data_IF_923777351673
#
_entry.id   IF_923777351673
#
_cell.length_a   1.000
_cell.length_b   1.000
_cell.length_c   1.000
_cell.angle_alpha   90.00
_cell.angle_beta   90.00
_cell.angle_gamma   90.00
#
_symmetry.space_group_name_H-M   'P 1'
#
loop_
_entity.id
_entity.type
_entity.pdbx_description
1 polymer ?
#
# COMPACT_ATOMS: atom_id res chain seq x y z
N UNK A 1 15.03 34.37 41.21
CA UNK A 1 15.49 32.76 41.06
C UNK A 1 15.15 32.43 39.38
N UNK A 2 16.34 32.25 38.99
CA UNK A 2 16.42 31.63 37.41
C UNK A 2 15.73 30.33 37.31
N UNK A 3 14.44 29.76 36.65
CA UNK A 3 14.10 28.79 36.12
C UNK A 3 14.06 29.15 34.88
N UNK A 4 14.27 28.24 34.06
CA UNK A 4 13.80 28.27 32.24
C UNK A 4 12.70 27.52 32.15
N UNK A 5 11.57 27.77 31.51
CA UNK A 5 10.71 27.04 30.96
C UNK A 5 10.60 26.82 29.32
N UNK A 6 10.83 25.93 29.09
CA UNK A 6 10.89 25.58 27.37
C UNK A 6 9.63 24.87 26.77
N UNK A 7 8.89 25.67 26.01
CA UNK A 7 7.62 25.23 25.31
C UNK A 7 8.27 24.20 24.30
N UNK A 8 7.72 23.65 24.02
CA UNK A 8 8.25 22.04 22.87
C UNK A 8 6.96 21.44 22.25
N UNK A 9 7.30 21.26 20.99
CA UNK A 9 5.81 20.00 20.18
C UNK A 9 7.00 19.22 19.45
N UNK A 10 5.97 18.49 19.07
CA UNK A 10 6.48 16.94 18.16
C UNK A 10 6.42 17.92 16.88
N UNK A 11 7.11 17.22 15.70
CA UNK A 11 6.98 17.66 14.19
C UNK A 11 5.45 16.87 13.79
N UNK A 12 5.11 17.51 13.05
CA UNK A 12 3.15 17.11 12.82
C UNK A 12 2.29 17.33 13.72
N UNK A 13 2.06 17.66 15.28
CA UNK A 13 1.26 17.90 16.23
C UNK A 13 0.83 19.35 16.35
N UNK A 14 -0.40 19.59 16.40
CA UNK A 14 -1.26 20.22 16.13
C UNK A 14 -0.51 21.62 17.18
N UNK A 15 0.15 22.83 16.96
CA UNK A 15 0.93 23.82 18.03
C UNK A 15 -0.03 24.34 18.73
N UNK A 16 -1.63 24.43 18.82
CA UNK A 16 -2.52 25.28 19.91
C UNK A 16 -2.66 24.04 20.83
N UNK A 17 -3.05 22.54 20.59
CA UNK A 17 -3.21 21.64 21.02
C UNK A 17 -2.27 20.87 21.79
N UNK A 18 -1.09 20.30 21.82
CA UNK A 18 -0.04 19.50 21.98
C UNK A 18 0.99 20.16 21.98
N UNK A 19 1.09 21.82 22.98
CA UNK A 19 2.50 22.13 23.05
C UNK A 19 2.59 21.72 24.12
N UNK A 20 3.77 21.51 25.07
CA UNK A 20 3.43 21.07 26.44
C UNK A 20 5.16 21.96 26.90
N UNK A 21 5.10 21.76 28.24
CA UNK A 21 6.67 22.99 28.75
C UNK A 21 6.78 21.53 29.38
N UNK A 22 8.62 22.17 29.46
CA UNK A 22 10.03 21.20 30.09
C UNK A 22 10.59 22.56 30.69
N UNK A 23 10.21 22.11 32.20
CA UNK A 23 10.95 23.15 33.03
C UNK A 23 12.78 22.53 33.49
N UNK A 24 13.42 23.37 33.96
CA UNK A 24 14.71 23.13 34.26
C UNK A 24 14.74 24.68 35.56
N UNK A 25 15.19 24.21 36.55
CA UNK A 25 15.88 24.46 37.86
C UNK A 25 16.98 25.51 37.75
N UNK A 26 17.78 25.99 38.99
CA UNK A 26 18.85 27.04 38.38
C UNK A 26 20.21 26.23 38.30
N UNK A 27 20.60 25.34 38.07
CA UNK A 27 21.55 24.74 37.80
C UNK A 27 21.67 24.38 36.29
N UNK A 28 21.66 25.39 34.91
CA UNK A 28 21.12 25.42 34.02
C UNK A 28 22.34 25.05 32.83
N UNK A 29 23.87 25.65 33.96
CA UNK A 29 25.11 25.07 33.45
C UNK A 29 25.61 23.71 33.39
N UNK A 30 24.98 22.68 33.87
CA UNK A 30 25.21 21.77 33.55
C UNK A 30 24.17 20.52 33.15
N UNK A 31 23.39 21.66 32.39
CA UNK A 31 22.25 20.49 32.04
C UNK A 31 22.75 20.70 30.45
N UNK A 32 22.20 19.39 29.90
CA UNK A 32 22.50 19.13 28.31
C UNK A 32 21.23 18.66 27.59
N UNK A 33 21.36 19.33 26.34
CA UNK A 33 20.59 18.92 25.23
C UNK A 33 20.18 17.61 25.93
N UNK A 34 21.15 16.63 25.78
CA UNK A 34 20.89 15.09 26.18
C UNK A 34 19.32 14.91 27.36
N UNK A 35 19.83 15.69 28.49
CA UNK A 35 18.95 15.68 29.84
C UNK A 35 17.88 16.06 29.15
N UNK A 36 17.34 16.85 28.26
CA UNK A 36 16.38 17.54 27.54
C UNK A 36 15.24 16.47 26.79
N UNK A 37 16.17 15.83 25.90
CA UNK A 37 15.86 14.67 25.11
C UNK A 37 15.18 13.52 26.35
N UNK A 38 15.73 13.73 27.44
CA UNK A 38 15.68 12.67 28.44
C UNK A 38 13.68 12.92 28.74
N UNK A 39 13.57 14.43 28.81
CA UNK A 39 12.55 14.97 29.78
C UNK A 39 11.41 14.73 29.10
N UNK A 40 11.79 15.07 27.31
CA UNK A 40 10.84 14.91 26.52
C UNK A 40 10.21 13.74 26.14
N UNK A 41 11.30 12.94 26.38
CA UNK A 41 10.48 11.17 26.52
C UNK A 41 9.72 10.90 27.69
N UNK A 42 9.79 11.23 28.63
CA UNK A 42 9.49 11.06 29.32
C UNK A 42 8.04 11.69 29.78
N UNK A 43 8.03 12.85 29.08
CA UNK A 43 6.89 13.47 29.10
C UNK A 43 5.49 13.05 28.21
N UNK A 44 6.36 11.87 26.85
CA UNK A 44 5.51 11.56 25.88
C UNK A 44 5.05 10.26 26.07
N UNK A 45 6.03 9.58 26.65
CA UNK A 45 5.40 8.36 27.62
C UNK A 45 4.21 8.05 27.50
N UNK A 46 3.33 6.65 26.83
CA UNK A 46 4.93 5.52 25.95
C UNK A 46 4.52 6.15 24.97
N UNK A 47 4.35 7.12 24.38
CA UNK A 47 4.73 7.21 22.86
C UNK A 47 5.71 7.33 22.46
N UNK A 48 7.12 7.66 23.26
CA UNK A 48 8.03 7.56 22.72
C UNK A 48 9.27 6.69 23.19
N UNK A 49 8.82 5.36 23.80
CA UNK A 49 9.18 4.40 23.98
C UNK A 49 9.76 3.67 23.36
N UNK A 50 8.98 3.31 21.47
CA UNK A 50 9.72 3.02 20.53
C UNK A 50 10.99 3.28 20.14
N UNK A 51 11.77 4.31 20.56
CA UNK A 51 13.11 4.35 20.13
C UNK A 51 14.17 4.85 20.69
N UNK A 52 15.49 4.50 20.78
CA UNK A 52 16.54 5.45 21.88
C UNK A 52 16.34 6.74 21.97
N UNK A 53 17.16 7.16 23.16
CA UNK A 53 16.93 9.13 23.24
C UNK A 53 18.13 9.50 22.02
N UNK A 54 19.05 9.15 21.88
CA UNK A 54 20.02 9.25 20.96
C UNK A 54 19.44 10.02 19.62
N UNK A 55 18.80 9.11 19.40
CA UNK A 55 17.67 8.99 17.72
C UNK A 55 16.48 9.89 17.78
N UNK A 56 16.21 10.99 19.07
CA UNK A 56 15.22 11.68 18.82
C UNK A 56 16.54 13.22 18.50
N UNK A 57 15.82 14.22 17.72
CA UNK A 57 16.37 15.30 17.26
C UNK A 57 15.40 16.19 17.59
N UNK A 58 16.30 17.11 18.30
CA UNK A 58 15.84 18.41 18.86
C UNK A 58 16.02 19.87 18.09
N UNK A 59 15.32 20.87 17.70
CA UNK A 59 15.49 21.78 17.12
C UNK A 59 14.85 23.20 17.72
N UNK A 60 16.01 24.09 18.04
CA UNK A 60 15.67 25.07 18.13
C UNK A 60 15.05 25.74 17.09
N UNK A 61 13.57 26.68 17.97
CA UNK A 61 13.08 27.41 16.85
C UNK A 61 12.80 28.63 17.75
N UNK A 62 11.90 29.05 16.95
CA UNK A 62 11.12 30.49 17.57
C UNK A 62 9.62 31.42 16.96
N UNK A 63 8.77 30.47 17.68
CA UNK A 63 7.61 30.76 16.52
C UNK A 63 6.49 31.41 17.48
N UNK A 64 6.13 32.48 17.23
CA UNK A 64 4.88 32.84 17.95
C UNK A 64 3.47 32.08 17.64
N UNK A 65 2.83 31.75 19.33
CA UNK A 65 1.36 31.40 19.01
C UNK A 65 0.39 32.56 18.56
N UNK A 66 0.51 33.58 19.44
CA UNK A 66 0.12 35.03 19.22
C UNK A 66 -0.70 35.44 17.73
N UNK A 67 0.42 35.65 17.04
CA UNK A 67 0.63 36.12 15.58
C UNK A 67 0.29 35.16 14.50
N UNK A 68 -0.77 35.25 13.47
CA UNK A 68 -0.93 34.62 12.51
C UNK A 68 0.44 34.08 11.66
N UNK A 69 0.51 33.34 11.86
CA UNK A 69 2.52 33.21 10.94
C UNK A 69 2.33 31.72 10.04
N UNK A 70 2.76 31.97 8.41
CA UNK A 70 2.85 31.26 7.66
C UNK A 70 3.45 29.57 8.40
N UNK A 71 4.42 30.30 9.07
CA UNK A 71 5.19 28.80 9.99
C UNK A 71 4.42 27.97 11.06
N UNK A 72 3.49 28.26 11.29
CA UNK A 72 1.98 27.35 12.24
C UNK A 72 1.66 26.73 11.02
N UNK A 73 0.97 26.91 10.11
CA UNK A 73 0.45 26.51 9.33
C UNK A 73 1.57 25.05 8.66
N UNK A 74 3.01 25.74 8.18
CA UNK A 74 3.93 24.53 8.04
C UNK A 74 4.17 23.47 9.05
N UNK A 75 4.17 23.97 10.43
CA UNK A 75 4.39 22.79 11.50
C UNK A 75 3.72 21.44 10.94
N UNK A 76 2.01 21.77 10.88
CA UNK A 76 1.44 20.48 10.79
C UNK A 76 1.55 19.66 9.02
N UNK A 77 2.91 20.29 8.43
CA UNK A 77 2.89 19.70 7.14
C UNK A 77 4.60 18.83 7.22
N UNK A 78 4.76 18.11 6.34
CA UNK A 78 5.76 17.72 6.57
C UNK A 78 6.89 18.48 5.51
N UNK A 79 7.83 19.09 6.43
CA UNK A 79 8.56 20.13 6.26
C UNK A 79 9.76 20.05 6.58
N UNK A 80 11.08 20.88 6.04
CA UNK A 80 12.15 20.92 6.62
C UNK A 80 12.89 22.15 7.86
N UNK A 81 12.69 21.78 8.80
CA UNK A 81 12.86 22.31 9.58
C UNK A 81 13.63 23.27 10.18
N UNK A 82 15.04 23.08 9.34
CA UNK A 82 16.20 23.78 8.98
C UNK A 82 15.72 25.09 8.44
N UNK A 83 15.12 24.74 7.12
CA UNK A 83 15.24 25.83 5.77
C UNK A 83 13.48 26.55 6.71
N UNK A 84 13.00 26.14 6.63
CA UNK A 84 11.21 26.54 5.96
C UNK A 84 10.81 26.95 7.81
N UNK A 85 11.02 26.59 8.69
CA UNK A 85 11.35 27.14 10.23
C UNK A 85 12.13 27.78 10.84
N UNK A 86 13.37 28.09 9.85
CA UNK A 86 14.65 28.70 10.57
C UNK A 86 15.16 27.92 11.76
N UNK A 87 15.04 26.23 11.97
CA UNK A 87 15.25 25.76 12.81
C UNK A 87 16.47 25.67 13.21
N UNK A 88 17.68 25.73 14.35
CA UNK A 88 19.08 25.01 14.83
C UNK A 88 19.12 23.82 15.35
N UNK A 89 19.57 22.81 14.99
CA UNK A 89 19.70 21.51 15.21
C UNK A 89 20.31 21.87 16.91
N UNK A 90 19.90 20.83 17.82
CA UNK A 90 20.41 20.94 18.62
C UNK A 90 21.30 20.02 19.14
N UNK A 91 22.83 19.63 19.65
CA UNK A 91 23.78 18.91 19.73
C UNK A 91 23.47 18.54 20.78
N UNK A 92 23.85 16.93 21.08
CA UNK A 92 23.64 16.53 22.91
C UNK A 92 24.35 16.88 23.76
N UNK A 93 24.99 17.25 23.00
CA UNK A 93 26.63 17.66 24.37
C UNK A 93 26.59 18.94 24.73
N UNK A 94 25.51 19.71 23.91
CA UNK A 94 25.33 21.30 23.73
C UNK A 94 24.65 21.56 25.64
N UNK A 95 25.08 22.46 26.31
CA UNK A 95 24.41 23.33 27.11
C UNK A 95 23.14 23.89 26.61
N UNK A 96 22.54 23.42 27.55
CA UNK A 96 21.00 24.18 27.17
C UNK A 96 21.21 26.02 27.37
N UNK A 97 22.13 26.21 28.48
CA UNK A 97 22.45 27.98 28.67
C UNK A 97 23.13 28.35 27.06
N UNK A 98 23.87 27.65 26.51
CA UNK A 98 24.76 28.26 25.69
C UNK A 98 23.61 28.41 24.16
N UNK A 99 22.18 27.99 24.37
CA UNK A 99 21.59 28.01 23.39
C UNK A 99 20.27 29.09 23.79
N UNK A 100 19.71 28.97 25.06
CA UNK A 100 19.26 29.67 25.56
C UNK A 100 19.52 30.29 27.01
N UNK A 101 19.95 31.55 26.71
CA UNK A 101 21.38 32.31 27.96
C UNK A 101 20.25 33.04 28.83
N UNK A 102 18.58 33.12 28.16
CA UNK A 102 18.03 33.46 29.71
C UNK A 102 16.31 32.72 28.89
N UNK A 103 15.38 33.60 29.61
CA UNK A 103 14.21 33.00 29.87
C UNK A 103 13.57 33.31 28.28
N UNK A 104 13.29 32.48 27.12
CA UNK A 104 13.02 32.62 26.02
C UNK A 104 11.06 33.05 25.94
N UNK A 105 10.84 33.99 25.04
CA UNK A 105 9.62 34.69 25.30
C UNK A 105 8.59 33.90 24.88
N UNK A 106 7.71 34.57 25.91
CA UNK A 106 6.42 33.71 26.02
C UNK A 106 5.46 33.11 25.33
N UNK A 107 4.62 32.28 25.21
CA UNK A 107 3.18 31.95 24.30
C UNK A 107 3.98 31.45 22.80
N UNK A 108 5.60 31.14 22.80
CA UNK A 108 6.37 30.67 21.72
C UNK A 108 6.72 29.51 21.86
N UNK A 109 6.70 28.64 20.85
CA UNK A 109 7.54 27.33 20.63
C UNK A 109 8.89 27.66 20.35
N UNK A 110 9.54 26.73 21.31
CA UNK A 110 11.39 26.96 21.42
C UNK A 110 11.97 25.93 20.76
N UNK A 111 11.12 24.85 21.23
CA UNK A 111 11.73 23.61 20.38
C UNK A 111 10.56 22.62 19.84
N UNK A 112 11.33 22.30 18.90
CA UNK A 112 10.42 21.40 18.14
C UNK A 112 11.57 19.78 18.22
N UNK A 113 10.45 19.20 18.64
CA UNK A 113 10.74 17.41 18.59
C UNK A 113 10.69 16.48 17.72
N UNK A 114 11.88 16.46 16.90
CA UNK A 114 11.89 15.72 15.38
C UNK A 114 12.05 13.76 15.91
N UNK A 115 10.83 13.14 15.45
CA UNK A 115 10.96 11.51 16.25
C UNK A 115 11.92 11.28 14.74
N UNK A 116 12.73 9.95 14.96
CA UNK A 116 13.77 9.24 13.94
C UNK A 116 12.62 9.38 12.85
N UNK A 117 13.07 9.34 11.68
CA UNK A 117 12.10 8.89 10.38
C UNK A 117 11.96 6.96 10.40
N UNK A 118 11.15 6.90 10.74
CA UNK A 118 10.61 5.01 11.16
C UNK A 118 10.36 4.64 9.41
N UNK A 119 11.84 3.77 9.40
CA UNK A 119 12.53 2.72 8.40
C UNK A 119 12.25 1.76 8.63
N UNK A 120 11.25 0.68 8.03
CA UNK A 120 11.09 -0.69 7.77
C UNK A 120 11.65 -1.57 6.66
N UNK A 121 12.38 -2.59 6.84
CA UNK A 121 12.95 -3.25 6.35
C UNK A 121 12.03 -3.97 5.56
N UNK A 122 11.03 -4.00 4.61
CA UNK A 122 10.33 -4.95 3.32
C UNK A 122 11.26 -6.16 2.98
N UNK A 123 10.90 -7.63 3.62
CA UNK A 123 11.17 -8.54 2.37
C UNK A 123 10.12 -8.79 2.20
N UNK A 124 9.82 -9.10 0.54
CA UNK A 124 8.46 -9.01 -0.20
C UNK A 124 8.92 -10.28 -0.97
N UNK A 125 8.10 -10.81 -0.96
CA UNK A 125 7.93 -12.49 -1.46
C UNK A 125 7.01 -12.47 -2.59
N UNK A 126 6.30 -12.05 -3.79
CA UNK A 126 5.29 -11.89 -4.68
C UNK A 126 5.48 -13.23 -5.60
N UNK A 127 4.34 -13.32 -5.64
CA UNK A 127 3.67 -15.06 -6.64
C UNK A 127 2.49 -14.37 -7.25
N UNK A 128 2.70 -14.39 -8.64
CA UNK A 128 1.61 -14.37 -9.63
C UNK A 128 1.40 -15.59 -10.10
N UNK A 129 0.27 -16.59 -10.46
CA UNK A 129 0.55 -17.61 -11.17
C UNK A 129 1.52 -18.71 -10.48
N UNK A 130 2.47 -19.23 -11.80
CA UNK A 130 3.52 -20.09 -11.10
C UNK A 130 4.96 -19.51 -11.05
N UNK A 131 5.04 -18.22 -10.71
CA UNK A 131 6.09 -17.35 -11.25
C UNK A 131 6.01 -16.86 -9.42
N UNK A 132 7.36 -16.57 -8.80
CA UNK A 132 7.64 -15.94 -7.81
C UNK A 132 8.81 -15.12 -7.99
N UNK A 133 8.98 -13.76 -7.26
CA UNK A 133 10.40 -13.09 -7.21
C UNK A 133 10.14 -12.58 -5.98
N UNK A 134 11.02 -12.29 -5.26
CA UNK A 134 11.71 -11.88 -3.95
C UNK A 134 12.82 -10.48 -4.19
N UNK A 135 12.69 -9.96 -3.27
CA UNK A 135 13.06 -8.44 -3.58
C UNK A 135 12.87 -7.74 -2.13
N UNK A 136 13.81 -7.16 -1.75
CA UNK A 136 14.21 -6.51 -0.70
C UNK A 136 14.24 -4.70 -0.52
N UNK A 137 13.46 -3.72 0.38
CA UNK A 137 13.60 -2.70 0.55
C UNK A 137 13.80 -2.06 1.64
N UNK A 138 14.28 -1.04 2.04
CA UNK A 138 13.98 0.09 3.08
C UNK A 138 13.08 1.24 2.69
N UNK A 139 12.02 1.44 3.32
CA UNK A 139 11.09 2.32 3.21
C UNK A 139 10.33 3.19 4.34
N UNK A 140 10.20 4.49 4.53
CA UNK A 140 9.23 4.88 5.49
C UNK A 140 7.80 5.22 5.10
N UNK A 141 7.04 5.51 6.20
CA UNK A 141 6.01 5.12 6.55
C UNK A 141 5.17 5.90 5.70
N UNK A 142 5.53 7.04 5.02
CA UNK A 142 4.54 7.98 3.87
C UNK A 142 4.95 7.53 2.11
N UNK A 143 5.91 6.84 2.10
CA UNK A 143 6.78 6.56 0.73
C UNK A 143 5.84 5.28 0.59
N UNK A 144 5.10 4.32 1.15
CA UNK A 144 4.40 2.80 0.24
C UNK A 144 3.11 3.59 0.16
N UNK A 145 2.90 2.82 -1.38
CA UNK A 145 1.42 2.93 -2.06
C UNK A 145 0.76 2.06 -2.11
N UNK A 146 -0.18 1.77 -2.56
CA UNK A 146 -0.71 0.40 -3.28
C UNK A 146 -0.26 0.82 -5.06
N UNK A 147 -0.52 1.83 -5.39
CA UNK A 147 -0.14 2.16 -6.62
C UNK A 147 1.36 1.72 -6.81
N UNK A 148 2.14 2.51 -5.99
CA UNK A 148 3.30 2.09 -6.34
C UNK A 148 3.83 0.62 -6.01
N UNK A 149 3.32 0.12 -5.51
CA UNK A 149 3.79 -1.35 -5.28
C UNK A 149 3.12 -2.17 -6.56
N UNK A 150 1.94 -1.55 -6.81
CA UNK A 150 1.38 -2.19 -8.13
C UNK A 150 2.09 -1.89 -9.62
N UNK A 151 3.05 -0.62 -9.22
CA UNK A 151 3.70 0.02 -10.62
C UNK A 151 5.08 -1.36 -10.65
N UNK A 152 5.29 -1.13 -9.70
CA UNK A 152 6.49 -2.36 -9.20
C UNK A 152 6.02 -3.80 -9.79
N UNK A 153 5.17 -4.39 -9.39
CA UNK A 153 4.72 -5.16 -10.00
C UNK A 153 4.66 -5.49 -11.17
N UNK A 154 4.24 -5.18 -11.68
CA UNK A 154 4.75 -4.25 -13.44
C UNK A 154 5.64 -4.47 -13.88
N UNK A 155 6.57 -4.67 -13.40
CA UNK A 155 8.36 -4.48 -13.40
C UNK A 155 8.63 -5.74 -13.25
N UNK A 156 8.30 -6.84 -12.73
CA UNK A 156 8.85 -7.99 -12.21
C UNK A 156 7.42 -9.27 -12.76
N UNK A 157 6.69 -8.52 -13.08
CA UNK A 157 5.24 -9.77 -14.08
C UNK A 157 5.10 -8.88 -15.44
N UNK A 158 4.63 -9.87 -15.81
CA UNK A 158 3.85 -9.52 -17.26
C UNK A 158 2.35 -9.90 -17.28
N UNK A 159 1.54 -9.16 -16.85
CA UNK A 159 0.62 -9.08 -17.02
C UNK A 159 -0.57 -9.08 -18.34
N UNK A 160 -1.43 -9.85 -18.19
CA UNK A 160 -2.39 -9.74 -19.45
C UNK A 160 -2.68 -8.75 -19.97
N UNK A 161 -2.94 -7.82 -21.44
CA UNK A 161 -2.70 -6.71 -22.12
C UNK A 161 -4.19 -6.08 -21.80
N UNK A 162 -4.44 -4.85 -21.67
CA UNK A 162 -5.46 -3.81 -21.22
C UNK A 162 -5.99 -3.63 -19.23
N UNK A 163 -4.74 -4.60 -18.70
CA UNK A 163 -5.27 -4.69 -16.85
C UNK A 163 -4.58 -3.64 -16.56
N UNK A 164 -5.88 -3.25 -16.09
CA UNK A 164 -5.57 -1.88 -15.25
C UNK A 164 -5.47 -1.97 -13.90
N UNK A 165 -5.03 -0.98 -13.21
CA UNK A 165 -4.69 -1.15 -11.81
C UNK A 165 -5.76 -1.55 -10.74
N UNK A 166 -6.86 -1.18 -11.15
CA UNK A 166 -7.82 -1.76 -9.90
C UNK A 166 -8.29 -3.60 -10.31
N UNK A 167 -7.79 -3.72 -11.67
CA UNK A 167 -7.69 -5.76 -12.14
C UNK A 167 -6.94 -5.73 -10.84
N UNK A 168 -5.74 -5.36 -10.46
CA UNK A 168 -4.26 -6.31 -10.09
C UNK A 168 -5.32 -6.18 -8.27
N UNK A 169 -5.30 -7.65 -7.68
CA UNK A 169 -5.54 -7.70 -6.28
C UNK A 169 -4.38 -8.10 -5.75
N UNK A 170 -3.61 -7.52 -4.45
CA UNK A 170 -2.93 -8.08 -3.48
C UNK A 170 -3.42 -8.89 -2.54
N UNK A 171 -3.20 -9.87 -2.09
CA UNK A 171 -3.26 -10.91 -0.95
C UNK A 171 -2.12 -10.87 -0.20
N UNK A 172 -2.22 -10.94 1.25
CA UNK A 172 -1.25 -11.18 1.66
C UNK A 172 -1.47 -12.69 2.66
N UNK A 173 -0.58 -13.52 2.03
CA UNK A 173 -0.33 -14.58 2.60
C UNK A 173 -0.38 -14.62 5.04
N UNK A 174 -0.78 -15.05 5.52
CA UNK A 174 -0.60 -14.85 6.79
C UNK A 174 -0.82 -15.81 7.80
N UNK A 175 -0.77 -16.80 8.50
CA UNK A 175 -0.34 -17.87 9.29
C UNK A 175 0.09 -19.01 8.87
N UNK A 176 0.56 -20.08 10.02
CA UNK A 176 1.19 -21.53 9.89
C UNK A 176 0.02 -22.63 8.92
N UNK A 177 -0.42 -23.13 9.70
CA UNK A 177 -1.56 -24.29 9.12
C UNK A 177 -3.24 -23.73 8.79
N UNK A 178 -3.65 -22.79 8.46
CA UNK A 178 -4.10 -22.52 8.21
C UNK A 178 -4.20 -20.92 7.48
N UNK A 179 -3.67 -20.99 6.28
CA UNK A 179 -3.46 -19.86 5.99
C UNK A 179 -4.56 -18.70 5.93
N UNK A 180 -4.54 -17.85 6.62
CA UNK A 180 -5.18 -16.54 6.58
C UNK A 180 -4.43 -15.25 5.59
N UNK A 181 -5.49 -15.12 4.28
CA UNK A 181 -5.79 -14.41 3.38
C UNK A 181 -6.13 -13.21 3.65
N UNK A 182 -5.38 -11.72 3.71
CA UNK A 182 -5.61 -10.54 3.78
C UNK A 182 -5.45 -9.98 2.54
N UNK A 183 -6.54 -9.04 2.36
CA UNK A 183 -6.75 -8.32 1.29
C UNK A 183 -6.33 -7.18 1.70
N UNK A 184 -5.67 -6.59 0.36
CA UNK A 184 -4.52 -5.49 0.89
C UNK A 184 -5.73 -4.39 0.22
N UNK A 185 -6.72 -3.81 0.02
CA UNK A 185 -7.94 -3.19 -0.43
C UNK A 185 -7.03 -1.27 -1.05
N UNK A 186 -6.99 -0.88 0.33
CA UNK A 186 -6.17 0.60 0.49
C UNK A 186 -4.94 0.59 1.36
N UNK A 187 -4.25 2.20 1.03
CA UNK A 187 -2.77 2.62 1.39
C UNK A 187 -2.93 2.22 2.84
N UNK A 188 -4.22 2.17 4.06
CA UNK A 188 -4.38 1.97 5.02
C UNK A 188 -3.91 0.58 5.32
N UNK A 189 -4.36 -0.65 4.83
CA UNK A 189 -4.52 -2.20 4.84
C UNK A 189 -2.56 -2.46 4.74
N UNK A 190 -2.32 -1.31 3.89
CA UNK A 190 -0.72 -1.84 3.59
C UNK A 190 0.23 -1.08 4.39
N UNK A 191 -0.47 -0.32 4.81
CA UNK A 191 0.80 0.31 6.32
C UNK A 191 0.27 -0.16 7.56
N UNK A 192 -0.54 -0.77 7.55
CA UNK A 192 -0.77 -1.88 8.80
C UNK A 192 -0.53 -2.94 8.83
N UNK A 193 -0.09 -3.73 7.54
CA UNK A 193 0.41 -4.97 7.34
C UNK A 193 1.94 -4.88 7.69
N UNK A 194 2.92 -3.85 6.93
CA UNK A 194 3.92 -3.51 7.06
C UNK A 194 4.60 -2.85 8.59
N UNK A 195 3.19 -1.85 9.19
CA UNK A 195 4.20 -1.10 9.96
C UNK A 195 3.92 -1.89 11.61
N UNK A 196 3.97 -3.21 11.79
CA UNK A 196 4.29 -4.46 12.48
C UNK A 196 5.06 -3.83 13.68
N UNK A 197 5.37 -4.67 14.70
CA UNK A 197 6.42 -4.26 15.80
C UNK A 197 7.71 -4.90 14.94
N UNK A 198 9.05 -4.36 15.33
CA UNK A 198 10.02 -4.82 14.67
C UNK A 198 10.85 -4.01 13.62
N UNK A 199 12.02 -4.04 13.18
CA UNK A 199 12.29 -3.48 12.19
C UNK A 199 12.33 -3.83 10.73
N UNK A 200 12.37 -5.21 11.00
CA UNK A 200 11.86 -5.95 9.59
C UNK A 200 10.80 -6.24 9.36
N UNK A 201 9.93 -6.29 8.25
CA UNK A 201 8.97 -7.67 8.04
C UNK A 201 8.76 -8.16 6.57
N UNK A 202 8.66 -9.55 6.93
CA UNK A 202 8.33 -10.83 5.71
C UNK A 202 7.05 -10.36 5.39
N UNK A 203 6.97 -10.00 4.08
CA UNK A 203 5.67 -9.53 3.08
C UNK A 203 5.37 -10.18 1.92
N UNK A 204 4.98 -11.61 1.85
CA UNK A 204 4.70 -12.46 0.90
C UNK A 204 2.98 -12.51 0.87
N UNK A 205 3.46 -12.17 -0.07
CA UNK A 205 2.00 -11.57 -1.61
C UNK A 205 1.44 -12.39 -2.71
N UNK A 206 0.35 -13.13 -2.25
CA UNK A 206 0.04 -13.15 -3.86
C UNK A 206 -0.70 -12.42 -4.75
N UNK A 207 -0.31 -12.18 -5.89
CA UNK A 207 -0.96 -11.43 -7.01
C UNK A 207 -2.14 -11.98 -7.66
N UNK A 208 -2.73 -11.29 -7.72
CA UNK A 208 -4.11 -11.91 -8.80
C UNK A 208 -4.27 -11.24 -9.56
N UNK A 209 -5.22 -11.38 -10.41
CA UNK A 209 -5.63 -10.36 -11.56
C UNK A 209 -6.99 -10.73 -11.96
N UNK A 210 -7.83 -9.71 -11.30
CA UNK A 210 -8.98 -10.11 -11.56
C UNK A 210 -9.86 -9.85 -12.79
N UNK A 211 -9.86 -11.00 -13.89
CA UNK A 211 -10.56 -10.41 -15.47
C UNK A 211 -11.99 -9.98 -14.78
N UNK A 212 -12.53 -8.96 -15.48
CA UNK A 212 -13.83 -8.08 -14.95
C UNK A 212 -14.99 -9.62 -15.48
N UNK A 213 -15.85 -9.94 -14.84
CA UNK A 213 -17.11 -10.96 -15.09
C UNK A 213 -17.21 -10.10 -15.89
N UNK A 214 -17.67 -11.58 -16.84
CA UNK A 214 -18.17 -11.75 -18.78
C UNK A 214 -19.18 -10.68 -18.39
N UNK A 215 -20.03 -10.21 -17.79
CA UNK A 215 -21.40 -9.83 -17.26
C UNK A 215 -21.13 -8.39 -17.28
N UNK A 216 -19.69 -7.62 -17.02
CA UNK A 216 -19.19 -6.11 -16.55
C UNK A 216 -18.60 -6.17 -18.00
N UNK A 217 -18.20 -6.76 -19.18
CA UNK A 217 -18.19 -6.57 -20.56
C UNK A 217 -19.07 -6.09 -21.36
N UNK A 218 -19.28 -4.14 -21.80
CA UNK A 218 -19.97 -3.80 -23.03
C UNK A 218 -19.72 -3.73 -24.23
N UNK A 219 -20.68 -3.47 -24.92
CA UNK A 219 -20.37 -3.86 -26.67
C UNK A 219 -19.65 -3.07 -26.89
N UNK A 220 -18.91 -1.79 -26.26
CA UNK A 220 -17.76 -0.94 -27.11
C UNK A 220 -16.51 -0.90 -26.30
N UNK A 221 -16.70 -1.94 -25.05
CA UNK A 221 -15.14 -3.01 -24.97
C UNK A 221 -14.90 -3.69 -25.90
N UNK A 222 -16.11 -4.58 -25.87
CA UNK A 222 -15.54 -6.01 -27.10
C UNK A 222 -15.45 -5.28 -28.21
N UNK A 223 -16.06 -4.38 -28.89
CA UNK A 223 -15.77 -3.53 -30.64
C UNK A 223 -14.48 -3.25 -30.14
N UNK A 224 -13.91 -2.50 -29.47
CA UNK A 224 -12.38 -2.02 -29.13
C UNK A 224 -11.32 -2.97 -29.41
N UNK A 225 -11.64 -4.24 -28.50
CA UNK A 225 -10.82 -5.19 -28.08
C UNK A 225 -10.57 -5.98 -29.45
N UNK A 226 -11.72 -6.06 -30.75
CA UNK A 226 -11.56 -7.23 -31.83
C UNK A 226 -11.70 -6.57 -32.85
N UNK A 227 -11.61 -5.25 -32.72
CA UNK A 227 -11.55 -4.32 -33.73
C UNK A 227 -12.62 -4.21 -35.11
N UNK A 228 -14.22 -4.59 -34.55
CA UNK A 228 -15.31 -4.58 -34.78
C UNK A 228 -15.60 -3.16 -35.03
N UNK A 229 -16.12 -3.43 -36.33
CA UNK A 229 -16.76 -2.15 -37.51
C UNK A 229 -18.06 -1.55 -36.93
N UNK A 230 -18.75 -2.64 -36.17
CA UNK A 230 -20.14 -2.08 -36.10
C UNK A 230 -20.35 -1.91 -34.79
N UNK A 231 -21.24 -0.70 -34.41
CA UNK A 231 -21.72 -0.01 -33.07
C UNK A 231 -22.95 -0.64 -32.73
N UNK A 232 -23.18 -1.79 -32.97
CA UNK A 232 -24.09 -2.67 -32.06
C UNK A 232 -24.15 -3.72 -32.39
N UNK A 233 -24.45 -4.75 -31.75
CA UNK A 233 -24.64 -6.25 -31.81
C UNK A 233 -26.03 -7.12 -32.71
N UNK A 234 -26.75 -5.94 -32.96
CA UNK A 234 -27.25 -5.85 -34.17
C UNK A 234 -27.05 -5.49 -35.40
N UNK A 235 -25.96 -4.74 -35.61
CA UNK A 235 -25.06 -4.25 -36.56
C UNK A 235 -24.27 -5.35 -36.96
N UNK A 236 -23.79 -6.03 -36.36
CA UNK A 236 -22.48 -7.43 -36.89
C UNK A 236 -23.20 -8.01 -37.73
N UNK A 237 -22.42 -8.71 -38.61
CA UNK A 237 -22.71 -9.71 -39.80
C UNK A 237 -23.66 -10.91 -39.17
N UNK A 238 -24.62 -11.00 -39.83
CA UNK A 238 -25.50 -12.51 -39.39
C UNK A 238 -24.75 -13.92 -40.07
N UNK A 239 -24.75 -14.55 -38.92
CA UNK A 239 -24.23 -15.75 -39.52
C UNK A 239 -25.59 -16.69 -39.88
N UNK A 240 -25.73 -16.09 -41.21
CA UNK A 240 -26.38 -17.27 -41.98
C UNK A 240 -25.74 -18.59 -42.00
N UNK A 241 -25.87 -19.75 -40.59
CA UNK A 241 -25.76 -21.11 -41.14
C UNK A 241 -27.22 -21.95 -40.64
N UNK A 242 -26.77 -23.15 -41.22
CA UNK A 242 -28.05 -24.10 -41.10
C UNK A 242 -28.16 -24.38 -39.30
N UNK A 243 -29.38 -24.29 -38.97
CA UNK A 243 -29.62 -24.98 -37.68
C UNK A 243 -29.29 -26.23 -37.43
N UNK A 244 -28.24 -26.27 -36.19
CA UNK A 244 -26.88 -27.66 -35.97
C UNK A 244 -28.23 -28.98 -35.56
N UNK A 245 -27.93 -29.95 -36.30
CA UNK A 245 -28.84 -31.46 -35.77
C UNK A 245 -28.44 -32.10 -33.92
N UNK A 246 -29.38 -31.36 -33.19
CA UNK A 246 -29.08 -31.79 -31.98
C UNK A 246 -29.78 -33.21 -31.38
N UNK A 247 -29.85 -33.85 -32.17
CA UNK A 247 -30.74 -35.33 -31.80
C UNK A 247 -29.66 -36.26 -30.86
N UNK A 248 -28.72 -36.18 -30.88
CA UNK A 248 -27.59 -36.30 -30.20
C UNK A 248 -27.10 -35.23 -28.99
N UNK A 249 -27.36 -34.64 -28.48
CA UNK A 249 -27.06 -33.40 -27.88
C UNK A 249 -26.93 -34.07 -26.44
N UNK A 250 -27.56 -34.96 -25.66
CA UNK A 250 -27.13 -35.38 -24.81
C UNK A 250 -25.53 -36.42 -24.21
N UNK A 251 -25.52 -36.70 -25.32
CA UNK A 251 -23.85 -37.35 -25.50
C UNK A 251 -23.29 -36.81 -25.73
N UNK A 252 -23.39 -35.80 -26.23
CA UNK A 252 -22.18 -34.55 -26.72
C UNK A 252 -22.15 -33.65 -24.60
N UNK A 253 -23.33 -33.77 -24.21
CA UNK A 253 -23.10 -33.21 -22.66
C UNK A 253 -22.78 -34.09 -21.69
N UNK A 254 -22.59 -35.40 -22.05
CA UNK A 254 -21.90 -36.13 -21.09
C UNK A 254 -20.44 -36.23 -21.20
N UNK A 255 -20.65 -36.16 -22.46
CA UNK A 255 -18.62 -36.05 -23.60
C UNK A 255 -18.28 -35.39 -22.86
N UNK A 256 -19.16 -33.52 -22.91
CA UNK A 256 -18.69 -32.50 -21.57
C UNK A 256 -18.37 -32.54 -20.34
N UNK A 257 -19.53 -33.01 -19.66
CA UNK A 257 -19.29 -33.46 -18.35
C UNK A 257 -18.27 -34.07 -18.18
N UNK A 258 -17.70 -35.06 -19.00
CA UNK A 258 -16.68 -36.48 -17.87
C UNK A 258 -15.44 -35.48 -18.43
N UNK A 259 -15.04 -34.95 -19.83
CA UNK A 259 -13.66 -34.30 -19.92
C UNK A 259 -13.56 -32.60 -19.01
N UNK A 260 -15.33 -32.25 -18.71
CA UNK A 260 -14.67 -31.53 -17.17
C UNK A 260 -14.19 -31.41 -15.98
N UNK A 261 -14.93 -32.80 -15.65
CA UNK A 261 -14.92 -33.75 -14.55
C UNK A 261 -13.56 -34.09 -14.14
N UNK A 262 -12.55 -34.79 -15.87
CA UNK A 262 -11.67 -35.22 -15.57
C UNK A 262 -10.50 -33.98 -15.56
N UNK A 263 -10.82 -32.71 -16.10
CA UNK A 263 -9.75 -31.46 -15.80
C UNK A 263 -10.30 -31.15 -14.06
N UNK A 264 -10.69 -30.87 -13.51
CA UNK A 264 -11.35 -30.42 -12.43
C UNK A 264 -10.42 -31.45 -11.03
N UNK A 265 -10.29 -33.01 -11.50
CA UNK A 265 -9.75 -33.98 -10.69
C UNK A 265 -8.59 -33.36 -10.74
N UNK A 266 -7.81 -33.29 -11.98
CA UNK A 266 -6.53 -33.13 -12.45
C UNK A 266 -5.85 -31.84 -12.50
N UNK A 267 -6.69 -30.68 -11.78
CA UNK A 267 -6.22 -29.27 -11.95
C UNK A 267 -5.40 -28.93 -10.43
N UNK A 268 -4.42 -28.73 -10.45
CA UNK A 268 -4.26 -27.99 -8.78
C UNK A 268 -5.02 -26.90 -8.71
N UNK A 269 -6.11 -27.36 -7.50
CA UNK A 269 -6.54 -26.38 -6.63
C UNK A 269 -6.95 -24.90 -7.30
N UNK A 270 -8.05 -24.63 -7.85
CA UNK A 270 -8.77 -23.42 -8.61
C UNK A 270 -9.79 -22.80 -7.45
N UNK A 271 -8.43 -22.23 -6.39
CA UNK A 271 -8.86 -21.88 -5.31
C UNK A 271 -9.93 -20.23 -5.72
N UNK A 272 -9.82 -19.64 -6.63
CA UNK A 272 -10.52 -18.61 -6.77
C UNK A 272 -11.80 -18.72 -7.58
N UNK A 273 -12.95 -17.64 -7.23
CA UNK A 273 -13.75 -17.88 -8.41
C UNK A 273 -13.22 -16.85 -9.01
N UNK A 274 -12.37 -16.53 -9.82
CA UNK A 274 -12.00 -16.02 -11.08
C UNK A 274 -12.31 -16.15 -12.22
N UNK A 275 -13.07 -15.62 -13.21
CA UNK A 275 -13.35 -16.52 -14.49
C UNK A 275 -12.24 -16.83 -15.19
N UNK A 276 -11.14 -16.46 -15.39
CA UNK A 276 -9.80 -16.70 -15.84
C UNK A 276 -9.16 -17.93 -15.78
N UNK A 277 -9.33 -18.20 -14.45
CA UNK A 277 -8.86 -19.85 -14.08
C UNK A 277 -10.21 -20.92 -14.32
N UNK A 278 -10.90 -20.49 -15.09
CA UNK A 278 -12.43 -21.20 -15.64
C UNK A 278 -12.42 -21.41 -16.71
N UNK A 279 -11.44 -20.79 -17.75
CA UNK A 279 -11.11 -21.13 -19.26
C UNK A 279 -10.97 -22.20 -19.90
N UNK A 280 -10.32 -23.23 -18.88
CA UNK A 280 -10.22 -23.88 -19.52
C UNK A 280 -11.44 -25.60 -19.29
N UNK A 281 -12.24 -25.17 -18.65
CA UNK A 281 -13.41 -25.76 -18.87
C UNK A 281 -14.27 -24.85 -19.61
N UNK A 282 -14.67 -23.47 -19.98
CA UNK A 282 -15.23 -23.05 -21.23
C UNK A 282 -14.70 -23.67 -22.47
N UNK A 283 -13.44 -23.79 -22.70
CA UNK A 283 -12.67 -24.84 -24.04
C UNK A 283 -13.74 -26.14 -24.46
N UNK A 284 -14.12 -26.93 -23.09
CA UNK A 284 -15.04 -28.22 -23.39
C UNK A 284 -16.33 -27.97 -24.04
N UNK A 285 -16.71 -27.09 -23.44
CA UNK A 285 -17.91 -26.77 -23.67
C UNK A 285 -18.10 -25.54 -24.85
N UNK A 286 -17.38 -25.30 -24.83
CA UNK A 286 -17.23 -25.07 -26.98
C UNK A 286 -16.64 -25.50 -27.75
N UNK A 287 -15.84 -26.76 -27.55
CA UNK A 287 -15.66 -27.46 -28.49
C UNK A 287 -16.99 -28.76 -28.65
N UNK A 288 -17.60 -29.13 -27.42
CA UNK A 288 -19.08 -29.16 -27.66
C UNK A 288 -20.09 -29.01 -28.57
N UNK A 289 -20.41 -27.49 -28.30
CA UNK A 289 -21.36 -27.21 -29.34
C UNK A 289 -20.99 -27.22 -30.76
N UNK A 290 -19.98 -26.68 -30.78
CA UNK A 290 -18.77 -26.65 -32.34
C UNK A 290 -19.18 -28.04 -33.08
N UNK A 291 -18.94 -29.16 -32.09
CA UNK A 291 -18.91 -30.15 -32.50
C UNK A 291 -20.62 -30.86 -33.25
N UNK A 292 -21.21 -30.19 -32.78
CA UNK A 292 -22.60 -30.11 -33.62
C UNK A 292 -23.00 -29.78 -34.95
N UNK A 293 -21.74 -28.99 -35.60
CA UNK A 293 -21.87 -28.67 -36.74
C UNK A 293 -20.77 -29.09 -37.62
N UNK A 294 -20.53 -30.23 -37.60
CA UNK A 294 -19.58 -31.67 -38.00
C UNK A 294 -18.52 -30.62 -38.99
N UNK A 295 -17.69 -29.73 -37.92
CA UNK A 295 -16.70 -28.81 -38.75
C UNK A 295 -17.18 -27.89 -39.27
N UNK A 296 -18.43 -27.36 -39.89
CA UNK A 296 -18.24 -26.22 -40.27
C UNK A 296 -18.07 -25.03 -39.07
N UNK A 297 -18.50 -25.32 -38.07
CA UNK A 297 -18.02 -24.36 -36.92
C UNK A 297 -16.57 -24.72 -36.35
N UNK A 298 -15.49 -23.98 -36.38
CA UNK A 298 -14.22 -23.43 -35.81
C UNK A 298 -14.23 -23.04 -34.96
N UNK A 299 -13.52 -23.57 -33.50
CA UNK A 299 -13.24 -22.98 -32.44
C UNK A 299 -11.68 -22.52 -32.80
N UNK A 300 -11.44 -21.14 -32.71
CA UNK A 300 -9.85 -21.08 -33.21
C UNK A 300 -9.61 -20.12 -31.44
N UNK A 301 -8.46 -21.13 -31.19
CA UNK A 301 -7.67 -20.83 -29.74
C UNK A 301 -6.79 -19.05 -29.85
N UNK A 302 -6.85 -18.94 -29.03
CA UNK A 302 -5.99 -17.09 -29.13
C UNK A 302 -4.94 -17.14 -29.14
N UNK A 303 -4.11 -18.66 -29.36
CA UNK A 303 -2.46 -18.84 -29.38
C UNK A 303 -2.77 -19.49 -30.66
#
# INVERSE_FOLDING_TARGET
MSTITLSCLVVGENPYENVFEVVFGKNLENVTVNRLKKAIKEEKAPEFDNFATDKLKLWKVDISLEEENEKLELVNTKINIKKDLGGEELPPLSKISKHFPSQPADEHIHIIAQRPVETKEVHCTATYGRKSKKFQWTITRGQITLSALKSWLRICFTFPDRTEDEHIVINRECGGNEKEIICLVDDEDLVSVIWTQGFKVDFPIVVDTSQQQFSSWTFPQIKTLFGLTADSYIDLPRFDGELADTANYEKILEHVLEDIAMKHKTCIHVTSANEATRREFISSVLHGVASCYDGEVKVCPEY
#
